data_IF_114598604867
#
_entry.id   IF_114598604867
#
_cell.length_a   1.000
_cell.length_b   1.000
_cell.length_c   1.000
_cell.angle_alpha   90.00
_cell.angle_beta   90.00
_cell.angle_gamma   90.00
#
_symmetry.space_group_name_H-M   'P 1'
#
loop_
_entity.id
_entity.type
_entity.pdbx_description
1 polymer ?
#
# COMPACT_ATOMS: atom_id res chain seq x y z
N UNK A 1 34.71 35.12 7.24
CA UNK A 1 33.13 34.19 7.30
C UNK A 1 33.06 34.57 8.64
N UNK A 2 31.67 35.25 8.15
CA UNK A 2 31.35 36.10 9.94
C UNK A 2 30.43 35.35 10.54
N UNK A 3 29.89 35.34 11.86
CA UNK A 3 29.24 34.46 12.51
C UNK A 3 27.85 34.05 11.67
N UNK A 4 27.19 34.80 10.55
CA UNK A 4 25.99 34.22 9.74
C UNK A 4 26.53 33.30 8.66
N UNK A 5 27.51 32.71 8.89
CA UNK A 5 27.90 31.44 7.63
C UNK A 5 28.22 30.56 8.74
N UNK A 6 28.66 30.69 10.22
CA UNK A 6 28.30 29.87 11.10
C UNK A 6 27.42 29.17 10.95
N UNK A 7 26.84 30.06 11.32
CA UNK A 7 25.25 29.44 11.73
C UNK A 7 24.59 28.95 10.43
N UNK A 8 24.70 29.19 9.54
CA UNK A 8 24.22 28.32 8.25
C UNK A 8 24.83 26.81 8.35
N UNK A 9 25.99 26.92 8.54
CA UNK A 9 27.00 25.71 8.60
C UNK A 9 26.19 24.55 9.44
N UNK A 10 25.84 24.97 10.57
CA UNK A 10 25.52 24.45 12.16
C UNK A 10 24.24 23.72 12.05
N UNK A 11 23.43 25.12 11.25
CA UNK A 11 21.80 24.87 10.74
C UNK A 11 21.84 23.31 9.66
N UNK A 12 23.18 23.80 8.71
CA UNK A 12 22.75 22.70 7.65
C UNK A 12 23.56 20.99 8.43
N UNK A 13 24.21 21.52 8.89
CA UNK A 13 25.02 20.15 9.80
C UNK A 13 23.45 19.14 10.54
N UNK A 14 23.17 20.11 11.66
CA UNK A 14 21.95 19.61 12.17
C UNK A 14 20.88 18.65 11.49
N UNK A 15 20.29 19.58 10.40
CA UNK A 15 19.23 19.26 9.59
C UNK A 15 19.96 17.76 8.67
N UNK A 16 20.98 17.77 8.42
CA UNK A 16 21.78 16.57 7.91
C UNK A 16 21.71 15.22 8.48
N UNK A 17 21.70 16.05 9.86
CA UNK A 17 22.04 14.72 10.90
C UNK A 17 20.70 14.05 11.09
N UNK A 18 19.35 14.97 11.49
CA UNK A 18 18.41 14.86 11.94
C UNK A 18 17.50 13.80 10.77
N UNK A 19 17.74 13.98 9.26
CA UNK A 19 17.43 13.34 7.96
C UNK A 19 17.67 12.17 8.66
N UNK A 20 19.18 11.90 8.67
CA UNK A 20 20.04 10.54 8.62
C UNK A 20 19.41 9.71 9.88
N UNK A 21 18.79 9.87 11.02
CA UNK A 21 18.12 9.89 11.99
C UNK A 21 17.04 9.07 11.12
N UNK A 22 16.24 9.67 11.08
CA UNK A 22 14.58 9.47 10.56
C UNK A 22 14.66 8.75 9.87
N UNK A 23 15.63 8.65 8.44
CA UNK A 23 15.76 7.46 7.34
C UNK A 23 16.03 6.45 8.29
N UNK A 24 16.99 6.12 9.32
CA UNK A 24 17.72 5.09 9.80
C UNK A 24 16.31 4.37 11.07
N UNK A 25 15.68 4.81 11.54
CA UNK A 25 14.44 4.73 12.61
C UNK A 25 13.03 4.02 10.86
N UNK A 26 12.92 5.10 10.34
CA UNK A 26 11.99 4.79 9.03
C UNK A 26 12.46 3.50 8.55
N UNK A 27 13.81 2.98 8.04
CA UNK A 27 13.94 1.72 7.21
C UNK A 27 13.94 0.82 9.09
N UNK A 28 13.90 1.01 9.67
CA UNK A 28 14.15 0.35 10.93
C UNK A 28 12.66 -0.43 11.45
N UNK A 29 11.85 0.59 11.32
CA UNK A 29 10.15 0.22 11.24
C UNK A 29 9.83 -0.63 10.42
N UNK A 30 10.52 -0.27 9.02
CA UNK A 30 10.04 -0.80 7.54
C UNK A 30 10.68 -2.26 7.94
N UNK A 31 11.30 -2.66 8.44
CA UNK A 31 12.23 -3.82 8.42
C UNK A 31 11.59 -4.74 9.34
N UNK A 32 10.84 -4.30 10.42
CA UNK A 32 9.75 -5.23 11.39
C UNK A 32 8.66 -5.43 10.65
N UNK A 33 7.49 -5.09 9.51
CA UNK A 33 6.92 -5.16 9.19
C UNK A 33 6.74 -6.96 8.12
N UNK A 34 5.67 -7.45 8.05
CA UNK A 34 5.59 -8.83 7.55
C UNK A 34 5.46 -8.67 5.91
N UNK A 35 6.37 -7.72 5.44
CA UNK A 35 6.42 -7.48 3.70
C UNK A 35 6.66 -8.71 2.82
N UNK A 36 5.60 -9.43 1.98
CA UNK A 36 5.19 -10.39 1.07
C UNK A 36 5.92 -9.93 -0.29
N UNK A 37 5.96 -10.07 -1.39
CA UNK A 37 6.15 -9.90 -2.54
C UNK A 37 5.66 -11.09 -3.51
N UNK A 38 4.77 -10.09 -4.37
CA UNK A 38 4.29 -11.00 -5.83
C UNK A 38 4.93 -10.31 -6.62
N UNK A 39 5.21 -11.19 -7.91
CA UNK A 39 5.32 -10.89 -9.40
C UNK A 39 4.19 -10.78 -10.00
N UNK A 40 3.98 -9.80 -10.65
CA UNK A 40 3.11 -9.39 -11.50
C UNK A 40 3.18 -9.17 -12.95
N UNK A 41 2.59 -8.60 -13.93
CA UNK A 41 2.42 -8.34 -15.20
C UNK A 41 3.52 -7.23 -15.34
N UNK A 42 3.09 -6.05 -14.77
CA UNK A 42 3.39 -4.91 -14.56
C UNK A 42 4.37 -4.53 -13.91
N UNK A 43 5.29 -5.73 -13.27
CA UNK A 43 6.40 -5.59 -11.95
C UNK A 43 6.14 -6.46 -11.05
N UNK A 44 7.15 -6.81 -9.99
CA UNK A 44 6.89 -7.19 -8.62
C UNK A 44 6.29 -5.78 -7.47
N UNK A 45 5.19 -6.62 -6.87
CA UNK A 45 4.80 -5.53 -5.75
C UNK A 45 5.20 -6.52 -4.65
N UNK A 46 5.43 -5.32 -3.83
CA UNK A 46 5.35 -5.18 -2.07
C UNK A 46 4.33 -5.09 -1.33
N UNK A 47 4.03 -5.77 -0.88
CA UNK A 47 2.69 -5.87 0.45
C UNK A 47 2.22 -6.51 1.37
N UNK A 48 1.63 -6.02 2.43
CA UNK A 48 1.30 -6.51 3.76
C UNK A 48 -0.15 -7.45 3.39
N UNK A 49 -0.43 -8.58 4.15
CA UNK A 49 -1.30 -9.85 3.69
C UNK A 49 -1.57 -9.75 5.42
N UNK A 50 -2.35 -9.37 6.32
CA UNK A 50 -2.66 -9.36 7.75
C UNK A 50 -3.93 -9.46 7.41
N UNK A 51 -5.06 -10.07 8.89
CA UNK A 51 -5.21 -9.97 9.50
C UNK A 51 -6.12 -11.49 10.36
N UNK A 52 -7.84 -11.41 10.64
CA UNK A 52 -7.92 -12.61 11.28
C UNK A 52 -7.76 -13.90 10.37
N UNK A 53 -7.15 -14.82 11.03
CA UNK A 53 -6.52 -16.10 10.31
C UNK A 53 -7.98 -16.57 10.16
N UNK A 54 -8.69 -17.66 9.24
CA UNK A 54 -9.53 -18.33 8.83
C UNK A 54 -10.21 -19.33 9.51
N UNK A 55 -11.28 -19.36 10.35
CA UNK A 55 -11.59 -20.24 11.42
C UNK A 55 -11.34 -21.74 10.75
N UNK A 56 -10.31 -22.36 10.36
CA UNK A 56 -10.33 -23.42 9.75
C UNK A 56 -8.96 -23.69 8.94
N UNK A 57 -8.64 -24.76 9.09
CA UNK A 57 -6.62 -24.61 8.85
C UNK A 57 -6.93 -25.00 7.32
N UNK A 58 -5.37 -24.64 6.11
CA UNK A 58 -4.88 -24.90 5.40
C UNK A 58 -5.91 -25.99 4.93
N UNK A 59 -6.12 -26.06 3.36
CA UNK A 59 -6.73 -26.44 2.02
C UNK A 59 -8.25 -26.52 1.08
N UNK A 60 -8.36 -25.21 0.93
CA UNK A 60 -9.70 -25.48 -0.04
C UNK A 60 -10.44 -24.17 -0.56
N UNK A 61 -11.12 -24.01 -1.08
CA UNK A 61 -11.24 -22.62 -2.08
C UNK A 61 -12.35 -21.91 -0.81
N UNK A 62 -12.16 -20.94 -0.11
CA UNK A 62 -12.88 -20.43 0.95
C UNK A 62 -14.52 -20.09 0.51
N UNK A 63 -15.24 -20.94 0.46
CA UNK A 63 -16.73 -20.45 0.40
C UNK A 63 -16.62 -19.54 1.47
N UNK A 64 -17.19 -17.95 1.52
CA UNK A 64 -16.93 -16.94 2.04
C UNK A 64 -16.19 -17.16 3.61
N UNK A 65 -15.06 -16.34 3.38
CA UNK A 65 -14.48 -15.76 4.79
C UNK A 65 -15.50 -14.83 5.71
N UNK A 66 -15.26 -15.25 6.98
CA UNK A 66 -16.31 -14.74 7.62
C UNK A 66 -16.00 -13.18 8.08
N UNK A 67 -15.39 -12.57 7.19
CA UNK A 67 -14.60 -11.27 7.37
C UNK A 67 -14.73 -10.85 6.45
N UNK A 68 -14.55 -9.24 5.95
CA UNK A 68 -14.35 -8.56 4.67
C UNK A 68 -13.16 -8.76 4.15
N UNK A 69 -12.13 -8.51 2.53
CA UNK A 69 -11.15 -8.23 2.70
C UNK A 69 -10.85 -6.27 2.16
N UNK A 70 -9.76 -5.70 2.26
CA UNK A 70 -9.94 -4.61 2.14
C UNK A 70 -8.52 -4.15 1.18
N UNK A 71 -8.37 -3.44 -0.19
CA UNK A 71 -7.32 -3.24 -0.47
C UNK A 71 -7.08 -1.91 -0.15
N UNK A 72 -5.99 -1.87 0.43
CA UNK A 72 -5.53 -0.07 1.32
C UNK A 72 -4.64 -0.30 0.46
N UNK A 73 -5.16 1.12 -0.26
CA UNK A 73 -4.37 2.14 -1.40
C UNK A 73 -3.71 3.29 -0.58
N UNK A 74 -2.39 3.28 -0.73
CA UNK A 74 -1.69 4.41 -0.11
C UNK A 74 -1.75 5.52 -0.95
N UNK A 75 -1.17 6.97 -0.60
CA UNK A 75 -1.14 7.92 -1.09
C UNK A 75 0.21 8.35 -1.58
N UNK A 76 0.78 9.63 -1.63
CA UNK A 76 1.55 9.98 -2.39
C UNK A 76 2.92 10.04 -1.02
N UNK A 77 4.34 9.27 -0.61
CA UNK A 77 4.99 9.37 0.22
C UNK A 77 5.06 8.48 0.75
N UNK A 78 4.10 6.96 0.67
CA UNK A 78 3.90 6.33 1.64
C UNK A 78 4.36 4.89 0.80
N UNK A 79 3.83 3.54 0.90
CA UNK A 79 3.96 2.37 0.70
C UNK A 79 2.80 1.20 1.33
N UNK A 80 3.32 0.11 1.87
CA UNK A 80 2.61 -0.85 1.88
C UNK A 80 2.44 -0.54 3.73
N UNK A 81 3.00 -0.27 4.58
CA UNK A 81 3.57 0.71 5.43
C UNK A 81 2.13 1.71 6.03
N UNK A 82 2.08 2.51 5.07
CA UNK A 82 1.13 3.54 5.34
C UNK A 82 -0.55 3.27 4.63
N UNK A 83 -0.33 2.16 3.80
CA UNK A 83 -1.43 1.25 3.47
C UNK A 83 -2.21 0.59 4.49
N UNK A 84 -1.25 -0.10 5.21
CA UNK A 84 -1.68 -0.72 6.51
C UNK A 84 -2.37 -0.02 7.64
N UNK A 85 -1.51 1.58 7.67
CA UNK A 85 -2.01 2.87 8.86
C UNK A 85 -3.39 3.18 8.66
N UNK A 86 -3.34 2.99 7.16
CA UNK A 86 -4.81 3.83 6.62
C UNK A 86 -6.22 3.18 7.17
N UNK A 87 -5.93 1.93 7.57
CA UNK A 87 -7.13 0.73 8.08
C UNK A 87 -7.70 0.72 9.18
N UNK A 88 -6.38 1.23 10.71
CA UNK A 88 -6.20 1.57 11.72
C UNK A 88 -7.05 0.06 12.29
N UNK A 89 -7.12 0.01 13.29
CA UNK A 89 -8.14 -1.26 13.89
C UNK A 89 -8.93 -2.07 12.94
N UNK A 90 -9.41 -1.53 11.88
CA UNK A 90 -10.14 -2.75 10.55
C UNK A 90 -9.09 -4.17 10.65
N UNK A 91 -8.17 -3.87 10.54
CA UNK A 91 -6.89 -5.34 10.28
C UNK A 91 -7.28 -6.35 11.62
N UNK A 92 -8.24 -5.66 12.77
CA UNK A 92 -8.69 -6.71 13.65
C UNK A 92 -9.92 -7.74 13.01
N UNK A 93 -10.32 -6.83 12.41
CA UNK A 93 -12.23 -8.08 11.87
C UNK A 93 -12.14 -7.61 10.54
N UNK A 94 -11.24 -7.19 9.57
CA UNK A 94 -10.89 -7.49 8.18
C UNK A 94 -9.50 -7.97 7.79
N UNK A 95 -9.34 -8.78 6.58
CA UNK A 95 -8.19 -9.25 5.75
C UNK A 95 -7.93 -7.88 4.84
N UNK A 96 -6.34 -7.65 5.49
CA UNK A 96 -5.86 -6.70 4.67
C UNK A 96 -5.06 -6.66 3.97
N UNK A 97 -5.17 -6.20 2.64
CA UNK A 97 -4.10 -6.36 1.43
C UNK A 97 -3.84 -4.84 1.08
N UNK A 98 -2.51 -4.76 1.57
CA UNK A 98 -1.72 -3.27 1.50
C UNK A 98 -0.93 -3.40 0.21
N UNK A 99 -0.84 -3.39 -0.35
CA UNK A 99 0.37 -3.10 -1.59
C UNK A 99 1.20 -1.58 -1.67
N UNK A 100 2.57 -1.66 -2.08
CA UNK A 100 2.99 -0.73 -1.94
C UNK A 100 2.76 -0.69 -3.69
N UNK A 101 2.12 0.78 -4.06
CA UNK A 101 2.03 1.12 -5.93
C UNK A 101 3.19 1.31 -6.24
N UNK A 102 2.82 1.12 -7.42
CA UNK A 102 4.00 0.97 -8.39
C UNK A 102 5.43 2.94 -8.03
N UNK A 103 6.80 1.93 -8.20
CA UNK A 103 7.77 3.05 -7.76
C UNK A 103 7.92 3.26 -6.23
N UNK A 104 7.00 2.97 -5.14
CA UNK A 104 6.96 2.91 -3.92
C UNK A 104 7.95 1.82 -3.54
N UNK A 105 7.79 1.65 -1.73
CA UNK A 105 9.26 1.08 -0.95
C UNK A 105 8.82 -0.63 -1.54
N UNK A 106 10.01 -1.17 -2.11
CA UNK A 106 9.80 -2.41 -2.74
C UNK A 106 8.69 -3.04 -3.85
N UNK A 107 8.33 -1.93 -4.38
CA UNK A 107 7.40 -2.19 -5.77
C UNK A 107 8.24 -1.66 -6.84
N UNK A 108 8.20 -2.51 -8.22
CA UNK A 108 8.70 -2.08 -9.32
C UNK A 108 7.91 -1.38 -10.32
N UNK A 109 8.13 -1.20 -11.20
CA UNK A 109 7.18 -0.94 -12.25
C UNK A 109 7.64 -0.99 -13.35
N UNK A 110 6.80 -1.61 -14.34
CA UNK A 110 6.99 -1.82 -15.79
C UNK A 110 6.00 -1.54 -16.55
N UNK A 111 6.22 -0.97 -17.80
CA UNK A 111 4.78 -0.56 -18.66
C UNK A 111 5.54 1.51 -18.33
N UNK A 112 3.91 1.72 -18.30
CA UNK A 112 3.48 3.50 -17.96
C UNK A 112 3.68 4.01 -16.94
N UNK A 113 3.20 2.25 -16.27
CA UNK A 113 3.10 3.02 -14.78
C UNK A 113 1.72 3.88 -14.68
N UNK A 114 0.61 3.99 -15.25
CA UNK A 114 -0.35 4.56 -15.33
C UNK A 114 -1.12 3.89 -14.20
N UNK A 115 -2.70 4.96 -13.91
CA UNK A 115 -3.43 4.01 -13.26
C UNK A 115 -4.25 3.04 -13.76
N UNK A 116 -4.00 3.07 -15.03
CA UNK A 116 -5.06 1.72 -15.28
C UNK A 116 -4.21 0.58 -15.18
N UNK A 117 -2.90 0.58 -15.59
CA UNK A 117 -1.89 -0.46 -15.25
C UNK A 117 -2.04 -1.25 -13.93
N UNK A 118 -1.79 0.32 -12.97
CA UNK A 118 -1.83 -0.33 -11.68
C UNK A 118 -3.34 -0.68 -11.21
N UNK A 119 -4.39 -0.62 -11.66
CA UNK A 119 -5.92 -1.02 -11.51
C UNK A 119 -5.45 -2.53 -12.15
N UNK A 120 -5.22 -2.66 -13.19
CA UNK A 120 -4.71 -4.31 -13.88
C UNK A 120 -4.04 -4.77 -13.21
N UNK A 121 -2.83 -4.51 -12.31
CA UNK A 121 -2.17 -5.20 -11.08
C UNK A 121 -2.82 -5.14 -10.10
N UNK A 122 -3.65 -4.34 -9.88
CA UNK A 122 -4.76 -5.17 -8.68
C UNK A 122 -5.48 -5.88 -9.15
N UNK A 123 -6.02 -5.97 -10.17
CA UNK A 123 -6.95 -7.87 -10.45
C UNK A 123 -6.19 -8.55 -10.56
N UNK A 124 -4.91 -8.10 -11.34
CA UNK A 124 -4.19 -9.81 -11.46
C UNK A 124 -3.91 -10.10 -10.01
N UNK A 125 -3.21 -9.06 -9.07
CA UNK A 125 -2.89 -9.65 -7.85
C UNK A 125 -3.52 -10.53 -6.89
N UNK A 126 -4.99 -9.71 -6.92
CA UNK A 126 -6.03 -10.53 -6.28
C UNK A 126 -6.28 -11.86 -6.73
N UNK A 127 -6.33 -11.81 -8.10
CA UNK A 127 -6.37 -13.39 -9.01
C UNK A 127 -5.47 -14.35 -7.93
N UNK A 128 -4.07 -14.10 -8.22
CA UNK A 128 -3.28 -14.71 -7.72
C UNK A 128 -2.70 -15.46 -6.15
N UNK A 129 -3.92 -14.58 -5.53
CA UNK A 129 -4.72 -14.30 -3.86
C UNK A 129 -5.42 -15.20 -3.62
N UNK A 130 -6.54 -15.44 -4.77
CA UNK A 130 -7.43 -16.03 -4.69
C UNK A 130 -8.61 -15.36 -3.87
N UNK A 131 -8.68 -14.00 -4.15
CA UNK A 131 -9.88 -12.99 -3.75
C UNK A 131 -10.45 -12.67 -4.57
N UNK A 132 -11.71 -13.15 -4.41
CA UNK A 132 -12.79 -13.01 -5.60
C UNK A 132 -13.23 -11.19 -5.38
N UNK A 133 -13.27 -11.03 -3.92
CA UNK A 133 -14.07 -9.68 -4.23
C UNK A 133 -13.67 -9.00 -2.91
N UNK A 134 -13.17 -7.60 -2.91
CA UNK A 134 -12.94 -6.86 -1.68
C UNK A 134 -13.66 -5.41 -1.50
N UNK A 135 -13.56 -4.80 -0.80
CA UNK A 135 -13.33 -3.38 -0.67
C UNK A 135 -12.44 -2.69 -1.11
N UNK A 136 -12.13 -1.71 -1.52
CA UNK A 136 -11.06 -0.70 -1.83
C UNK A 136 -10.93 0.34 -1.08
N UNK A 137 -10.04 0.82 -0.66
CA UNK A 137 -9.68 2.12 0.23
C UNK A 137 -8.79 3.21 -0.45
N UNK A 138 -9.14 4.09 -0.93
CA UNK A 138 -8.03 4.59 -1.58
C UNK A 138 -7.75 6.23 -0.97
N UNK A 139 -6.76 6.18 -0.16
CA UNK A 139 -6.26 7.15 0.20
C UNK A 139 -5.53 8.59 -0.42
N UNK A 140 -5.61 9.82 -0.27
CA UNK A 140 -5.23 10.46 -1.18
C UNK A 140 -5.18 10.24 -2.73
N UNK A 141 -3.71 10.67 -3.33
CA UNK A 141 -3.46 9.86 -4.46
C UNK A 141 -3.31 8.15 -4.68
N UNK A 142 -3.63 7.60 -3.65
CA UNK A 142 -4.24 6.23 -4.03
C UNK A 142 -5.77 6.49 -4.55
N UNK A 143 -6.19 7.04 -4.42
CA UNK A 143 -7.95 7.62 -4.71
C UNK A 143 -7.77 7.42 -6.14
N UNK A 144 -6.34 7.97 -7.13
CA UNK A 144 -6.71 7.60 -8.59
C UNK A 144 -6.97 6.29 -8.83
N UNK A 145 -5.50 5.58 -8.69
CA UNK A 145 -5.99 4.00 -8.85
C UNK A 145 -6.92 2.86 -8.61
N UNK A 146 -7.33 3.72 -7.26
CA UNK A 146 -8.34 2.89 -6.37
C UNK A 146 -9.87 3.03 -7.54
N UNK A 147 -10.33 4.51 -7.82
CA UNK A 147 -11.56 4.54 -8.73
C UNK A 147 -11.33 4.03 -10.07
N UNK A 148 -9.97 4.01 -10.50
CA UNK A 148 -10.07 3.34 -11.87
C UNK A 148 -10.07 1.89 -11.83
N UNK A 149 -9.86 1.39 -10.88
CA UNK A 149 -9.80 -0.38 -10.45
C UNK A 149 -11.72 -0.78 -10.25
N UNK A 150 -11.53 0.64 -9.35
CA UNK A 150 -13.49 -0.32 -9.70
C UNK A 150 -14.50 0.30 -10.53
N UNK A 151 -14.24 0.97 -11.43
CA UNK A 151 -14.20 1.45 -12.98
C UNK A 151 -14.64 0.13 -13.61
N UNK A 152 -13.57 -0.06 -13.34
CA UNK A 152 -12.72 -1.53 -14.70
C UNK A 152 -13.36 -2.62 -14.35
N UNK A 153 -12.98 -2.98 -12.92
CA UNK A 153 -13.57 -4.20 -12.58
C UNK A 153 -15.25 -3.99 -11.37
N UNK A 154 -15.73 -3.78 -11.88
CA UNK A 154 -16.67 -3.39 -11.11
C UNK A 154 -17.36 -5.07 -10.31
N UNK A 155 -17.09 -6.24 -10.80
CA UNK A 155 -17.85 -7.19 -10.41
C UNK A 155 -16.75 -7.42 -9.06
N UNK A 156 -15.17 -6.89 -9.26
CA UNK A 156 -14.51 -7.14 -8.02
C UNK A 156 -14.61 -6.36 -6.67
N UNK A 157 -15.42 -5.33 -7.13
CA UNK A 157 -15.37 -4.09 -5.77
C UNK A 157 -16.89 -4.30 -5.43
N UNK A 158 -16.69 -4.68 -3.84
CA UNK A 158 -18.06 -4.82 -2.92
C UNK A 158 -18.17 -3.43 -2.44
N UNK A 159 -17.12 -2.25 -2.09
CA UNK A 159 -17.59 -1.04 -2.45
C UNK A 159 -15.96 -0.44 -1.99
N UNK A 160 -16.25 1.30 -2.39
CA UNK A 160 -15.20 1.64 -2.56
C UNK A 160 -15.06 2.96 -1.16
N UNK A 161 -14.12 3.12 -0.80
CA UNK A 161 -13.82 4.11 0.42
C UNK A 161 -12.42 5.36 -0.23
N UNK A 162 -13.14 6.43 -0.66
CA UNK A 162 -12.18 7.68 -0.53
C UNK A 162 -12.29 8.41 0.85
N UNK A 163 -10.72 8.26 0.92
CA UNK A 163 -9.70 8.90 2.46
C UNK A 163 -9.12 10.27 1.57
N UNK A 164 -9.79 11.28 1.72
CA UNK A 164 -9.52 12.73 1.33
C UNK A 164 -8.69 12.63 -0.05
N UNK A 165 -9.36 11.88 -1.45
CA UNK A 165 -8.59 11.08 -2.21
C UNK A 165 -8.53 12.38 -3.36
N UNK A 166 -7.53 12.16 -4.03
CA UNK A 166 -7.64 12.61 -5.53
C UNK A 166 -8.59 11.97 -6.41
N UNK A 167 -9.54 12.92 -7.18
CA UNK A 167 -9.97 12.46 -8.40
C UNK A 167 -9.09 11.97 -9.56
N UNK A 168 -9.57 11.26 -10.63
CA UNK A 168 -8.51 10.95 -11.46
C UNK A 168 -8.83 11.93 -12.09
#
# INVERSE_FOLDING_TARGET
>A
MGLIGAGIVIYGAAQALGLRRARAAARARLATLPVRRIVLSHGDVAYIDCGPEPAGGSGGPSRGSDYETILSVHGLYGGYDQALDNVGNLSEHCRIIAPSRFGYPGSTVRGDGSPTDQAAAFNEMLDLLGIERVVVLGASAGGTSAIRFALDHPDRVKGLILLSSAAP
#
